data_IF_661766840257
#
_entry.id   IF_661766840257
#
_cell.length_a   1.000
_cell.length_b   1.000
_cell.length_c   1.000
_cell.angle_alpha   90.00
_cell.angle_beta   90.00
_cell.angle_gamma   90.00
#
_symmetry.space_group_name_H-M   'P 1'
#
loop_
_entity.id
_entity.type
_entity.pdbx_description
1 polymer ?
#
# COMPACT_ATOMS: atom_id res chain seq x y z
N UNK A 1 -14.22 28.19 11.44
CA UNK A 1 -12.38 27.64 11.19
C UNK A 1 -12.52 26.56 10.44
N UNK A 2 -11.59 25.66 9.91
CA UNK A 2 -11.68 24.16 9.04
C UNK A 2 -10.67 23.56 9.53
N UNK A 3 -11.36 21.85 9.77
CA UNK A 3 -10.99 21.32 11.16
C UNK A 3 -9.27 20.40 10.52
N UNK A 4 -8.81 20.30 11.22
CA UNK A 4 -7.48 19.36 10.73
C UNK A 4 -7.86 18.26 10.27
N UNK A 5 -6.74 17.91 9.15
CA UNK A 5 -7.06 16.82 8.61
C UNK A 5 -6.22 15.67 8.91
N UNK A 6 -6.37 14.71 9.76
CA UNK A 6 -5.39 13.64 10.53
C UNK A 6 -5.69 12.25 10.02
N UNK A 7 -4.73 11.75 9.39
CA UNK A 7 -4.83 10.51 8.86
C UNK A 7 -4.09 9.80 9.75
N UNK A 8 -4.54 8.52 10.02
CA UNK A 8 -4.21 7.73 11.21
C UNK A 8 -4.69 6.43 10.63
N UNK A 9 -3.44 5.52 10.97
CA UNK A 9 -3.69 3.81 11.22
C UNK A 9 -4.61 3.64 12.25
N UNK A 10 -5.07 2.32 12.30
CA UNK A 10 -5.90 1.56 13.19
C UNK A 10 -5.01 0.99 14.44
N UNK A 11 -5.24 1.21 15.25
CA UNK A 11 -4.81 0.88 16.98
C UNK A 11 -4.66 -0.35 16.98
N UNK A 12 -4.66 -1.29 16.64
CA UNK A 12 -4.40 -2.49 16.00
C UNK A 12 -3.10 -3.15 15.21
N UNK A 13 -2.79 -1.97 14.65
CA UNK A 13 -1.59 -2.00 13.62
C UNK A 13 -0.04 -2.24 14.96
N UNK A 14 -0.50 -2.08 16.25
CA UNK A 14 1.16 -1.53 16.77
C UNK A 14 0.62 -2.88 17.73
N UNK A 15 -0.06 -3.13 18.12
CA UNK A 15 -0.33 -4.35 18.83
C UNK A 15 0.38 -5.76 17.90
N UNK A 16 -0.24 -5.84 16.52
CA UNK A 16 -0.03 -6.74 15.53
C UNK A 16 1.65 -6.67 15.25
N UNK A 17 1.84 -5.58 15.40
CA UNK A 17 3.55 -5.82 14.67
C UNK A 17 4.76 -5.82 16.06
N UNK A 18 4.24 -5.96 17.14
CA UNK A 18 4.95 -5.90 18.39
C UNK A 18 5.32 -7.44 18.72
N UNK A 19 4.74 -8.49 18.08
CA UNK A 19 5.53 -9.83 18.05
C UNK A 19 5.67 -10.26 16.46
N UNK A 20 6.21 -9.27 15.59
CA UNK A 20 7.01 -9.67 14.65
C UNK A 20 8.15 -8.99 14.63
N UNK A 21 9.33 -9.42 14.00
CA UNK A 21 10.70 -9.38 13.73
C UNK A 21 10.63 -7.77 13.07
N UNK A 22 11.49 -6.94 13.97
CA UNK A 22 11.75 -5.55 13.35
C UNK A 22 12.20 -5.81 11.73
N UNK A 23 12.88 -6.45 11.32
CA UNK A 23 13.54 -6.79 9.89
C UNK A 23 13.04 -7.69 9.56
N UNK A 24 13.18 -7.76 7.94
CA UNK A 24 12.66 -9.05 6.84
C UNK A 24 13.64 -8.89 5.83
N UNK A 25 14.55 -10.61 6.08
CA UNK A 25 15.62 -10.64 5.08
C UNK A 25 15.30 -10.77 3.57
N UNK A 26 14.10 -11.12 3.01
CA UNK A 26 13.56 -11.51 2.00
C UNK A 26 12.51 -10.68 1.55
N UNK A 27 12.07 -10.67 0.21
CA UNK A 27 11.00 -10.00 -0.31
C UNK A 27 9.79 -10.85 0.09
N UNK A 28 10.05 -12.33 -0.08
CA UNK A 28 8.66 -13.03 0.50
C UNK A 28 8.06 -12.76 1.80
N UNK A 29 9.40 -12.46 2.96
CA UNK A 29 8.72 -12.54 4.28
C UNK A 29 8.52 -10.41 4.31
N UNK A 30 8.55 -9.72 3.06
CA UNK A 30 8.34 -8.55 3.44
C UNK A 30 6.45 -8.19 2.65
N UNK A 31 6.59 -9.60 1.87
CA UNK A 31 5.53 -9.38 1.21
C UNK A 31 3.98 -10.31 2.10
N UNK A 32 4.54 -11.22 2.62
CA UNK A 32 3.96 -11.73 3.56
C UNK A 32 3.52 -11.16 4.73
N UNK A 33 3.79 -10.04 5.31
CA UNK A 33 3.63 -9.10 6.15
C UNK A 33 2.95 -8.51 5.59
N UNK A 34 2.69 -7.39 4.19
CA UNK A 34 1.86 -6.66 3.48
C UNK A 34 0.55 -7.63 3.68
N UNK A 35 0.62 -8.76 2.94
CA UNK A 35 -0.69 -9.90 2.89
C UNK A 35 -1.54 -9.60 3.92
N UNK A 36 -0.52 -10.61 5.17
CA UNK A 36 -1.20 -10.32 6.63
C UNK A 36 -1.90 -8.99 7.29
N UNK A 37 -1.32 -7.70 7.03
CA UNK A 37 -2.20 -6.57 7.20
C UNK A 37 -3.15 -6.44 6.46
N UNK A 38 -2.95 -6.62 5.10
CA UNK A 38 -4.38 -6.48 4.12
C UNK A 38 -5.69 -7.25 5.00
N UNK A 39 -5.01 -8.61 5.13
CA UNK A 39 -6.15 -9.70 5.96
C UNK A 39 -6.38 -9.10 6.92
N UNK A 40 -5.64 -8.71 8.06
CA UNK A 40 -6.08 -8.20 9.18
C UNK A 40 -6.76 -6.47 9.31
N UNK A 41 -6.79 -6.49 8.03
CA UNK A 41 -7.67 -4.98 8.09
C UNK A 41 -8.85 -5.23 8.01
N UNK A 42 -9.36 -6.04 6.59
CA UNK A 42 -10.51 -6.52 6.81
C UNK A 42 -11.45 -7.75 7.61
N UNK A 43 -10.51 -8.25 8.64
CA UNK A 43 -10.74 -8.91 9.78
C UNK A 43 -11.31 -7.90 10.94
N UNK A 44 -10.68 -7.10 11.30
CA UNK A 44 -10.85 -5.99 12.25
C UNK A 44 -11.76 -4.91 11.80
N UNK A 45 -12.64 -4.99 10.33
CA UNK A 45 -13.27 -4.35 10.19
C UNK A 45 -13.09 -3.19 9.62
N UNK A 46 -11.59 -2.29 9.26
CA UNK A 46 -11.25 -1.07 9.75
C UNK A 46 -10.58 -0.53 8.47
N UNK A 47 -11.04 -1.14 7.47
CA UNK A 47 -11.15 -0.84 5.87
C UNK A 47 -10.86 -1.94 4.83
N UNK A 48 -10.76 -1.49 3.21
CA UNK A 48 -10.20 -2.12 2.38
C UNK A 48 -9.72 -3.19 2.49
N UNK A 49 -9.49 -4.40 1.67
CA UNK A 49 -8.48 -5.49 1.70
C UNK A 49 -6.58 -5.12 1.26
N UNK A 50 -6.39 -4.12 1.13
CA UNK A 50 -5.43 -3.52 0.96
C UNK A 50 -4.32 -2.84 1.47
N UNK A 51 -3.21 -3.55 1.92
CA UNK A 51 -2.19 -2.98 2.70
C UNK A 51 -0.89 -2.70 1.63
N UNK A 52 -0.16 -1.85 2.51
CA UNK A 52 1.58 -1.68 1.54
C UNK A 52 2.03 -1.58 2.87
N UNK A 53 3.68 -1.46 2.78
CA UNK A 53 4.62 -1.25 4.08
C UNK A 53 6.44 -0.23 3.40
N UNK A 54 6.61 0.49 3.91
CA UNK A 54 8.05 0.85 2.92
C UNK A 54 8.94 0.26 4.14
N UNK A 55 9.91 -0.16 3.55
CA UNK A 55 11.36 -0.90 3.74
C UNK A 55 12.55 0.09 3.55
N UNK A 56 13.53 -0.23 4.35
CA UNK A 56 14.71 0.11 4.15
C UNK A 56 15.47 -1.22 3.48
N UNK A 57 15.41 -0.94 2.07
CA UNK A 57 16.54 -1.89 1.15
C UNK A 57 17.54 -2.70 1.67
N UNK A 58 18.23 -2.04 2.35
CA UNK A 58 19.67 -2.02 2.73
C UNK A 58 19.77 -3.35 3.70
N UNK A 59 18.93 -2.86 4.76
CA UNK A 59 18.93 -3.33 6.21
C UNK A 59 17.35 -4.58 6.08
N UNK A 60 16.35 -4.35 5.23
CA UNK A 60 14.97 -5.18 5.07
C UNK A 60 14.00 -4.22 6.44
N UNK A 61 14.46 -3.72 7.19
CA UNK A 61 13.70 -3.00 8.10
C UNK A 61 12.65 -2.13 8.25
N UNK A 62 11.65 -2.70 8.78
CA UNK A 62 10.52 -2.09 8.34
C UNK A 62 10.13 -0.33 8.80
N UNK A 63 9.71 0.53 8.09
CA UNK A 63 9.98 1.78 8.63
C UNK A 63 8.86 2.46 9.11
N UNK A 64 7.78 2.05 8.08
CA UNK A 64 6.04 2.49 8.14
C UNK A 64 5.22 1.40 7.60
N UNK A 65 3.93 0.85 8.07
CA UNK A 65 3.01 -0.03 7.57
C UNK A 65 2.12 0.84 7.05
N UNK A 66 1.06 0.40 6.01
CA UNK A 66 -0.40 1.21 5.01
C UNK A 66 -1.40 0.25 5.40
N UNK A 67 -2.31 0.57 5.71
CA UNK A 67 -3.40 -0.04 5.26
C UNK A 67 -4.33 1.12 4.94
N UNK A 68 -5.54 0.01 3.75
CA UNK A 68 -6.91 1.24 3.36
C UNK A 68 -7.86 1.29 4.36
N UNK A 69 -7.42 2.79 4.76
CA UNK A 69 -8.18 3.24 5.66
C UNK A 69 -9.60 4.51 5.28
N UNK A 70 -9.66 4.40 4.32
CA UNK A 70 -11.04 5.02 3.56
C UNK A 70 -12.13 5.57 3.55
N UNK A 71 -13.04 4.61 4.17
CA UNK A 71 -14.41 4.43 4.86
C UNK A 71 -14.23 5.14 6.64
N UNK A 72 -12.88 4.16 7.01
CA UNK A 72 -12.89 4.57 8.24
C UNK A 72 -12.88 6.11 8.49
N UNK A 73 -11.76 7.05 7.99
CA UNK A 73 -11.33 7.99 7.79
C UNK A 73 -12.52 9.02 6.45
N UNK A 74 -13.20 8.85 6.32
CA UNK A 74 -14.23 9.71 5.50
C UNK A 74 -12.82 9.97 4.54
N UNK A 75 -11.76 9.89 3.70
CA UNK A 75 -10.96 9.90 2.89
C UNK A 75 -10.39 9.62 2.09
N UNK A 76 -10.99 9.87 0.52
CA UNK A 76 -10.58 8.82 -0.75
C UNK A 76 -9.34 8.61 -1.03
N UNK A 77 -8.59 9.43 -0.61
CA UNK A 77 -7.22 9.33 -0.62
C UNK A 77 -6.41 8.49 -0.01
N UNK A 78 -6.87 7.92 1.09
CA UNK A 78 -6.46 7.30 2.31
C UNK A 78 -5.95 5.94 2.28
N UNK A 79 -5.59 5.28 0.71
CA UNK A 79 -5.03 4.48 0.54
C UNK A 79 -4.20 3.62 0.94
N UNK A 80 -3.59 2.18 0.93
CA UNK A 80 -2.40 1.41 2.00
C UNK A 80 -1.28 2.22 1.59
N UNK A 81 -0.93 2.36 0.08
CA UNK A 81 0.71 2.90 -0.40
C UNK A 81 0.33 4.55 0.04
N UNK A 82 -0.72 5.16 0.28
CA UNK A 82 -0.73 6.92 0.46
C UNK A 82 -0.37 6.88 2.33
N UNK A 83 -0.98 5.73 2.85
CA UNK A 83 -0.65 5.82 4.00
C UNK A 83 0.85 5.28 4.61
N UNK A 84 1.12 4.41 3.95
CA UNK A 84 2.52 3.93 3.92
C UNK A 84 3.73 4.89 3.59
N UNK A 85 3.46 5.88 2.92
CA UNK A 85 4.49 6.65 2.07
C UNK A 85 4.69 8.28 3.00
N UNK A 86 3.36 7.92 3.75
CA UNK A 86 3.21 9.36 4.21
C UNK A 86 3.50 8.98 5.74
N UNK A 87 3.68 7.85 6.35
CA UNK A 87 3.83 7.43 7.72
C UNK A 87 5.57 7.38 7.58
N UNK A 88 6.10 6.72 6.57
CA UNK A 88 7.25 6.69 6.45
C UNK A 88 8.07 8.21 6.51
N UNK A 89 7.61 8.85 5.41
CA UNK A 89 7.87 10.30 5.44
C UNK A 89 7.83 11.37 7.08
N UNK A 90 6.54 10.48 7.43
CA UNK A 90 6.71 11.15 8.71
C UNK A 90 7.77 11.09 9.91
N UNK A 91 8.12 10.02 10.14
CA UNK A 91 8.94 8.82 10.64
C UNK A 91 10.13 9.58 10.42
N UNK A 92 10.40 9.81 9.20
CA UNK A 92 12.15 9.69 8.26
C UNK A 92 12.41 11.40 8.35
N UNK A 93 11.41 12.39 8.65
CA UNK A 93 11.40 13.59 8.82
C UNK A 93 11.51 14.26 7.28
N UNK A 94 11.07 13.80 6.39
CA UNK A 94 11.48 14.24 4.72
C UNK A 94 10.57 13.72 4.31
N UNK A 95 9.89 14.57 3.30
CA UNK A 95 8.99 14.38 2.44
C UNK A 95 9.72 13.73 1.09
N UNK A 96 10.74 13.62 0.84
CA UNK A 96 11.37 13.12 -0.31
C UNK A 96 12.53 12.08 0.43
N UNK A 97 11.79 10.53 0.35
CA UNK A 97 12.53 9.38 1.41
C UNK A 97 13.99 9.20 -0.04
N UNK A 98 14.08 9.85 -0.82
CA UNK A 98 15.07 10.13 -1.37
C UNK A 98 16.41 10.87 -0.95
N UNK A 99 16.22 11.89 -0.09
CA UNK A 99 17.26 12.85 0.47
C UNK A 99 18.23 11.87 1.04
N UNK A 100 19.11 13.11 0.83
CA UNK A 100 20.61 12.49 1.88
C UNK A 100 20.59 12.28 2.99
N UNK A 101 21.11 11.54 2.91
CA UNK A 101 21.45 10.77 4.74
C UNK A 101 20.41 9.88 5.07
N UNK A 102 19.51 9.38 4.25
CA UNK A 102 18.16 8.67 4.55
C UNK A 102 18.57 7.38 3.56
N UNK A 103 17.84 6.47 4.37
CA UNK A 103 18.09 5.08 4.18
C UNK A 103 17.53 4.76 2.44
N UNK A 104 17.82 4.04 1.36
CA UNK A 104 17.09 3.64 0.42
C UNK A 104 15.73 3.10 0.63
N UNK A 105 14.62 3.55 0.41
CA UNK A 105 13.15 3.03 0.57
C UNK A 105 12.83 2.69 -0.51
N UNK A 106 11.73 1.48 -0.07
CA UNK A 106 11.43 0.31 -1.06
C UNK A 106 9.93 0.38 -0.65
N UNK A 107 8.82 0.49 -1.44
CA UNK A 107 7.19 0.16 -1.54
C UNK A 107 7.08 -1.42 -1.74
N UNK A 108 6.66 -1.93 -0.66
CA UNK A 108 5.97 -3.04 -0.71
C UNK A 108 4.42 -2.78 -0.73
N UNK A 109 3.17 -3.16 -1.76
CA UNK A 109 2.14 -3.29 -2.08
C UNK A 109 1.34 -4.54 -2.03
N UNK A 110 0.24 -5.10 -1.23
CA UNK A 110 -0.36 -5.94 -1.76
C UNK A 110 -1.42 -6.43 -2.76
N UNK A 111 -1.06 -4.79 -3.93
CA UNK A 111 -1.53 -4.97 -5.22
C UNK A 111 -1.23 -4.08 -5.94
N UNK A 112 -1.03 -3.80 -7.17
CA UNK A 112 -0.59 -3.15 -7.92
C UNK A 112 -1.50 -1.91 -8.00
N UNK A 113 -0.71 -0.40 -7.85
CA UNK A 113 -1.51 0.81 -7.37
C UNK A 113 -1.84 1.27 -7.80
N UNK A 114 -3.46 1.68 -7.84
CA UNK A 114 -4.18 2.22 -8.78
C UNK A 114 -3.63 3.73 -9.43
N UNK A 115 -4.36 3.99 -10.25
CA UNK A 115 -4.26 5.55 -11.00
C UNK A 115 -3.38 6.64 -9.79
N UNK A 116 -4.13 6.54 -8.83
CA UNK A 116 -3.78 7.99 -7.83
C UNK A 116 -2.78 7.94 -7.07
N UNK A 117 -2.08 6.55 -6.78
CA UNK A 117 -0.91 5.69 -5.72
C UNK A 117 0.13 6.10 -6.79
N UNK A 118 -0.16 5.23 -8.05
CA UNK A 118 0.73 5.30 -9.39
C UNK A 118 1.26 7.22 -9.33
N UNK A 119 0.46 7.52 -9.14
CA UNK A 119 0.86 8.98 -9.23
C UNK A 119 1.68 9.40 -7.90
N UNK A 120 1.13 9.24 -7.14
CA UNK A 120 2.26 9.32 -6.07
C UNK A 120 3.83 8.73 -5.53
N UNK A 121 3.59 7.70 -5.92
CA UNK A 121 4.84 6.50 -6.11
C UNK A 121 6.36 7.61 -6.60
N UNK A 122 6.49 8.35 -7.96
CA UNK A 122 7.76 9.20 -8.23
C UNK A 122 7.81 10.04 -7.28
N UNK A 123 6.81 10.60 -6.50
CA UNK A 123 6.87 11.81 -5.61
C UNK A 123 7.48 11.43 -3.89
N UNK A 124 7.41 10.47 -3.60
CA UNK A 124 7.87 9.96 -2.37
C UNK A 124 9.49 9.39 -2.35
N UNK A 125 10.10 9.28 -3.25
CA UNK A 125 11.44 9.27 -3.72
C UNK A 125 11.92 8.02 -3.58
N UNK A 126 10.89 6.71 -3.06
CA UNK A 126 11.39 5.16 -3.21
C UNK A 126 12.03 4.77 -4.60
N UNK A 127 12.64 3.81 -4.23
CA UNK A 127 13.95 3.26 -5.47
C UNK A 127 13.37 1.92 -5.74
N UNK A 128 12.18 1.39 -5.31
CA UNK A 128 12.06 0.38 -5.59
C UNK A 128 9.97 0.09 -5.23
N UNK A 129 9.38 -0.49 -5.83
CA UNK A 129 8.24 -1.08 -5.93
C UNK A 129 8.06 -2.45 -6.08
N UNK A 130 7.45 -3.07 -5.08
CA UNK A 130 6.99 -4.73 -5.18
C UNK A 130 5.46 -4.79 -4.72
N UNK A 131 4.71 -5.35 -5.79
CA UNK A 131 3.28 -5.59 -5.96
C UNK A 131 3.59 -6.84 -5.77
N UNK A 132 1.74 -7.02 -5.01
CA UNK A 132 1.09 -8.67 -4.97
C UNK A 132 0.48 -8.90 -6.23
N UNK A 133 -0.95 -8.55 -5.69
CA UNK A 133 -1.98 -9.22 -6.87
C UNK A 133 -1.94 -7.70 -8.15
N UNK A 134 -2.90 -8.34 -9.28
CA UNK A 134 -2.56 -7.58 -10.35
C UNK A 134 -3.59 -6.73 -10.18
N UNK A 135 -3.68 -5.20 -10.95
CA UNK A 135 -5.13 -4.53 -11.28
C UNK A 135 -6.43 -5.55 -11.75
N UNK A 136 -6.18 -6.60 -12.36
CA UNK A 136 -7.54 -6.99 -12.87
C UNK A 136 -7.77 -7.85 -11.35
N UNK A 137 -7.22 -7.97 -10.59
CA UNK A 137 -7.54 -9.31 -9.35
C UNK A 137 -8.75 -8.09 -8.56
N UNK A 138 -8.00 -7.17 -8.54
CA UNK A 138 -9.04 -5.41 -7.64
C UNK A 138 -10.36 -5.38 -9.01
N UNK A 139 -9.88 -5.28 -10.05
CA UNK A 139 -11.43 -5.05 -10.88
C UNK A 139 -12.60 -6.03 -10.72
N UNK A 140 -11.44 -7.34 -10.70
CA UNK A 140 -12.46 -8.12 -10.59
C UNK A 140 -13.43 -8.68 -9.67
N UNK A 141 -13.17 -7.59 -8.59
CA UNK A 141 -13.94 -7.57 -7.01
C UNK A 141 -14.69 -6.65 -6.67
N UNK A 142 -14.83 -5.66 -8.03
CA UNK A 142 -15.49 -4.40 -8.15
C UNK A 142 -14.53 -3.04 -7.76
N UNK A 143 -13.75 -3.02 -7.27
CA UNK A 143 -12.88 -1.73 -6.93
C UNK A 143 -12.57 -1.09 -8.97
N UNK A 144 -12.69 -0.08 -8.72
CA UNK A 144 -12.36 0.87 -9.70
C UNK A 144 -10.83 1.25 -9.45
N UNK A 145 -9.78 1.09 -10.18
CA UNK A 145 -8.42 1.50 -10.50
C UNK A 145 -7.75 2.58 -11.17
N UNK A 146 -9.21 3.03 -11.42
CA UNK A 146 -8.16 4.69 -12.34
C UNK A 146 -8.03 4.22 -13.93
N UNK A 147 -7.73 5.48 -14.16
CA UNK A 147 -7.08 5.17 -15.86
C UNK A 147 -5.40 5.13 -15.55
N UNK A 148 -4.88 3.98 -16.10
CA UNK A 148 -3.30 3.91 -15.83
C UNK A 148 -3.08 3.62 -16.87
N UNK A 149 -1.51 4.27 -17.67
CA UNK A 149 -0.76 3.91 -18.38
C UNK A 149 -0.58 2.47 -18.93
N UNK A 150 -0.37 2.19 -20.29
CA UNK A 150 -0.28 0.54 -20.08
C UNK A 150 0.90 0.38 -20.00
N UNK A 151 1.88 0.79 -20.00
CA UNK A 151 3.23 0.57 -19.69
C UNK A 151 4.10 1.31 -18.42
N UNK A 152 3.16 1.61 -17.06
CA UNK A 152 3.13 2.00 -16.17
C UNK A 152 4.72 1.60 -15.53
N UNK A 153 4.86 0.31 -16.12
CA UNK A 153 6.12 0.01 -15.05
C UNK A 153 7.25 0.15 -15.65
N UNK A 154 7.30 0.51 -17.06
CA UNK A 154 8.19 1.37 -17.50
C UNK A 154 8.56 2.82 -17.54
N UNK A 155 7.43 3.32 -17.61
CA UNK A 155 7.64 4.72 -17.20
C UNK A 155 8.29 5.18 -15.39
N UNK A 156 7.93 3.75 -14.21
CA UNK A 156 9.21 4.11 -12.95
C UNK A 156 10.25 3.39 -13.37
N UNK A 157 10.33 2.67 -14.07
CA UNK A 157 11.85 1.98 -14.74
C UNK A 157 13.04 3.27 -15.02
N UNK A 158 12.19 4.04 -15.64
CA UNK A 158 12.87 4.99 -16.71
C UNK A 158 13.31 6.31 -15.83
N UNK A 159 12.43 6.55 -14.57
CA UNK A 159 12.27 7.41 -13.55
C UNK A 159 13.47 6.78 -12.53
N UNK A 160 14.00 5.47 -12.33
CA UNK A 160 14.84 4.70 -11.48
C UNK A 160 14.11 3.97 -10.07
N UNK A 161 13.25 3.94 -10.86
CA UNK A 161 12.33 3.04 -9.38
C UNK A 161 12.13 1.93 -9.89
N UNK A 162 12.98 0.49 -9.83
CA UNK A 162 12.76 -0.97 -10.09
C UNK A 162 11.00 -1.16 -9.77
N UNK A 163 10.56 -1.94 -10.54
CA UNK A 163 9.24 -2.37 -10.22
C UNK A 163 9.16 -4.01 -10.37
N UNK A 164 8.56 -4.74 -9.51
CA UNK A 164 8.11 -6.01 -9.96
C UNK A 164 7.19 -6.06 -9.55
N UNK A 165 6.35 -7.24 -10.59
CA UNK A 165 4.84 -7.22 -10.58
C UNK A 165 4.62 -8.86 -10.24
N UNK A 166 3.25 -9.02 -9.78
CA UNK A 166 2.98 -10.49 -9.40
C UNK A 166 3.68 -11.18 -8.65
N UNK A 167 4.25 -10.31 -7.62
CA UNK A 167 4.90 -11.14 -6.03
C UNK A 167 4.09 -11.92 -5.43
N UNK A 168 4.11 -13.06 -5.03
CA UNK A 168 2.97 -14.11 -4.66
C UNK A 168 1.67 -13.57 -4.64
N UNK A 169 1.59 -13.37 -6.21
CA UNK A 169 -0.29 -12.87 -6.96
C UNK A 169 -0.95 -14.27 -6.05
N UNK A 170 -0.61 -15.51 -5.86
CA UNK A 170 -2.16 -16.09 -5.50
C UNK A 170 -2.34 -15.54 -4.00
N UNK A 171 -1.60 -15.52 -3.18
CA UNK A 171 -1.83 -15.01 -1.86
C UNK A 171 -2.46 -13.76 -1.68
N UNK A 172 -2.25 -12.89 -2.02
CA UNK A 172 -2.37 -11.52 -1.96
C UNK A 172 -3.76 -11.35 -2.94
N UNK A 173 -3.75 -12.27 -4.26
CA UNK A 173 -5.70 -12.34 -4.48
C UNK A 173 -6.28 -13.27 -3.66
N UNK A 174 -5.92 -14.06 -3.15
CA UNK A 174 -6.85 -14.41 -2.17
C UNK A 174 -7.33 -13.76 -0.64
N UNK A 175 -6.82 -12.16 -0.70
CA UNK A 175 -7.01 -11.74 0.64
C UNK A 175 -8.15 -10.38 -0.10
N UNK A 176 -8.33 -10.23 -1.62
CA UNK A 176 -9.53 -9.53 -2.77
C UNK A 176 -10.73 -10.49 -2.29
N UNK A 177 -10.58 -11.80 -2.54
CA UNK A 177 -11.79 -12.52 -3.20
C UNK A 177 -12.47 -13.16 -1.85
N UNK A 178 -11.83 -13.22 -0.57
CA UNK A 178 -12.09 -13.14 0.61
C UNK A 178 -12.67 -11.72 1.32
N UNK A 179 -12.68 -10.89 0.90
CA UNK A 179 -13.04 -9.71 1.03
C UNK A 179 -14.45 -9.53 0.54
N UNK A 180 -14.40 -10.16 -1.27
CA UNK A 180 -15.63 -9.89 -2.03
C UNK A 180 -17.10 -10.33 -0.99
N UNK A 181 -15.49 -12.25 -0.84
CA UNK A 181 -17.17 -13.30 0.17
C UNK A 181 -17.93 -13.01 1.08
N UNK A 182 -17.07 -11.79 1.83
CA UNK A 182 -17.24 -11.72 3.31
C UNK A 182 -18.61 -10.44 2.90
N UNK A 183 -18.92 -9.66 1.85
CA UNK A 183 -19.65 -8.92 1.39
C UNK A 183 -18.78 -7.32 1.98
N UNK A 184 -17.70 -7.18 1.40
CA UNK A 184 -17.03 -5.90 1.93
C UNK A 184 -17.12 -4.68 1.16
N UNK A 185 -17.68 -3.83 1.17
CA UNK A 185 -17.96 -2.59 1.01
C UNK A 185 -16.92 -2.22 -0.07
N UNK A 186 -17.54 -1.87 -1.14
CA UNK A 186 -16.40 -1.61 -2.49
C UNK A 186 -16.96 0.29 -2.53
N UNK A 187 -16.03 0.84 -2.17
CA UNK A 187 -16.26 2.39 -2.09
C UNK A 187 -15.46 3.33 -3.20
N UNK A 188 -16.00 2.83 -4.48
CA UNK A 188 -16.15 3.50 -5.55
C UNK A 188 -16.76 5.08 -5.66
N UNK A 189 -16.69 5.98 -6.43
CA UNK A 189 -16.81 7.01 -6.35
C UNK A 189 -18.43 6.67 -6.97
N UNK A 190 -19.18 7.67 -7.25
CA UNK A 190 -20.59 7.31 -7.83
C UNK A 190 -20.36 7.95 -9.02
N UNK A 191 -19.37 9.03 -9.72
CA UNK A 191 -19.05 9.16 -10.77
C UNK A 191 -18.55 7.67 -11.83
N UNK A 192 -17.87 6.66 -11.15
CA UNK A 192 -17.19 5.08 -11.46
C UNK A 192 -17.77 4.42 -11.74
N UNK A 193 -19.35 4.12 -11.16
CA UNK A 193 -20.17 3.40 -11.28
C UNK A 193 -21.83 3.65 -12.74
N UNK A 194 -20.94 3.22 -13.63
CA UNK A 194 -21.07 3.06 -14.96
C UNK A 194 -21.11 2.47 -16.62
#
# INVERSE_FOLDING_TARGET
MFPPVTLKLPDWIDTFLKDKPPRYASDSLKMELVISLARKNIESATGGPFAAAVFNMDTGELIAPGVNVVVEQSCSSAHAEIMALSTAQKILGSFDLSSHGLPKCELFSSTAPCAMCLGAIPWSGVKRLVCGAADEDARAIGFDEGEKVENWTSMLNKRGIEVVTDFMREEASDVLQRYKMSGGVIYNSEIGCK
#
